data_IF_118198159032
#
_entry.id   IF_118198159032
#
_cell.length_a   1.000
_cell.length_b   1.000
_cell.length_c   1.000
_cell.angle_alpha   90.00
_cell.angle_beta   90.00
_cell.angle_gamma   90.00
#
_symmetry.space_group_name_H-M   'P 1'
#
loop_
_entity.id
_entity.type
_entity.pdbx_description
1 polymer ?
#
# COMPACT_ATOMS: atom_id res chain seq x y z
N UNK A 1 9.13 -12.98 7.37
CA UNK A 1 7.89 -13.69 7.45
C UNK A 1 7.16 -13.41 8.04
N UNK A 2 5.27 -13.36 7.78
CA UNK A 2 4.31 -13.38 9.19
C UNK A 2 4.49 -14.55 9.47
N UNK A 3 4.58 -15.31 10.52
CA UNK A 3 3.91 -16.33 10.92
C UNK A 3 2.65 -16.50 11.31
N UNK A 4 2.14 -15.08 11.79
CA UNK A 4 1.13 -15.25 12.73
C UNK A 4 -0.23 -14.57 11.61
N UNK A 5 -0.50 -15.27 10.83
CA UNK A 5 -1.91 -15.36 9.59
C UNK A 5 -2.75 -16.30 10.02
N UNK A 6 -4.17 -16.28 9.77
CA UNK A 6 -5.13 -17.00 10.19
C UNK A 6 -4.69 -18.31 9.18
N UNK A 7 -4.10 -17.95 8.02
CA UNK A 7 -4.20 -18.84 6.71
C UNK A 7 -2.60 -18.23 6.32
N UNK A 8 -1.29 -18.97 6.77
CA UNK A 8 -0.18 -18.93 6.19
C UNK A 8 0.31 -19.52 4.83
N UNK A 9 -0.09 -18.62 3.50
CA UNK A 9 0.23 -19.28 1.77
C UNK A 9 1.52 -19.98 1.85
N UNK A 10 1.84 -20.89 1.35
CA UNK A 10 2.62 -21.55 0.78
C UNK A 10 3.37 -20.46 -0.30
N UNK A 11 4.47 -20.15 -0.83
CA UNK A 11 5.14 -19.10 -1.45
C UNK A 11 4.41 -17.86 -1.91
N UNK A 12 4.12 -17.22 -0.71
CA UNK A 12 3.53 -15.90 -0.80
C UNK A 12 4.43 -14.79 -0.92
N UNK A 13 4.12 -13.55 -1.29
CA UNK A 13 4.96 -12.64 -1.71
C UNK A 13 6.31 -11.86 -0.68
N UNK A 14 7.30 -12.22 -1.25
CA UNK A 14 8.49 -11.35 -0.81
C UNK A 14 8.29 -9.64 0.09
N UNK A 15 9.07 -9.92 0.67
CA UNK A 15 9.23 -7.88 1.33
C UNK A 15 9.65 -7.12 0.10
N UNK A 16 10.60 -7.89 -0.52
CA UNK A 16 10.41 -6.32 -1.72
C UNK A 16 9.69 -6.52 -2.85
N UNK A 17 8.85 -7.98 -3.25
CA UNK A 17 8.16 -8.42 -4.18
C UNK A 17 7.02 -7.08 -3.73
N UNK A 18 6.36 -7.69 -2.86
CA UNK A 18 4.97 -6.36 -2.07
C UNK A 18 5.39 -5.56 -2.03
N UNK A 19 6.61 -4.53 -1.82
CA UNK A 19 6.87 -3.04 -1.96
C UNK A 19 6.73 -2.65 -3.60
N UNK A 20 7.63 -3.54 -4.19
CA UNK A 20 7.50 -3.48 -5.88
C UNK A 20 5.89 -3.07 -5.90
N UNK A 21 5.00 -4.36 -6.20
CA UNK A 21 3.50 -4.34 -6.45
C UNK A 21 3.24 -3.38 -5.80
N UNK A 22 2.89 -3.11 -4.50
CA UNK A 22 2.34 -1.82 -4.20
C UNK A 22 2.83 -0.33 -4.91
N UNK A 23 4.44 0.05 -5.14
CA UNK A 23 4.94 1.11 -6.05
C UNK A 23 4.25 0.92 -7.32
N UNK A 24 4.33 -0.48 -8.24
CA UNK A 24 3.47 -0.35 -9.72
C UNK A 24 2.35 0.04 -9.75
N UNK A 25 1.47 -0.47 -8.44
CA UNK A 25 0.42 -0.43 -8.76
C UNK A 25 -0.31 1.37 -8.02
N UNK A 26 0.47 2.02 -7.84
CA UNK A 26 0.10 3.51 -7.73
C UNK A 26 0.63 4.47 -8.23
N UNK A 27 1.15 3.88 -9.67
CA UNK A 27 2.07 4.31 -10.59
C UNK A 27 1.25 4.41 -11.25
N UNK A 28 0.43 3.11 -11.59
CA UNK A 28 -0.54 3.21 -12.87
C UNK A 28 -2.13 3.44 -12.04
N UNK A 29 -2.27 3.74 -10.79
CA UNK A 29 -3.94 4.02 -10.70
C UNK A 29 -4.00 4.65 -9.39
N UNK A 30 -4.79 5.75 -8.98
CA UNK A 30 -5.23 6.27 -8.02
C UNK A 30 -5.73 5.83 -6.85
N UNK A 31 -4.32 5.37 -5.72
CA UNK A 31 -4.93 4.17 -4.60
C UNK A 31 -5.69 5.49 -3.46
N UNK A 32 -6.75 5.01 -3.25
CA UNK A 32 -7.67 5.70 -2.52
C UNK A 32 -8.09 5.84 -0.64
N UNK A 33 -7.16 4.43 -0.75
CA UNK A 33 -7.24 3.51 0.82
C UNK A 33 -6.56 2.32 0.47
N UNK A 34 -5.78 1.74 1.94
CA UNK A 34 -5.16 0.37 2.52
C UNK A 34 -5.70 0.12 3.32
N UNK A 35 -5.72 -1.33 3.60
CA UNK A 35 -5.93 -2.06 4.71
C UNK A 35 -4.93 -2.91 4.81
N UNK A 36 -4.97 -3.14 6.17
CA UNK A 36 -3.94 -4.14 6.57
C UNK A 36 -5.01 -5.15 8.00
N UNK A 37 -5.17 -6.33 7.19
CA UNK A 37 -6.06 -6.83 8.09
C UNK A 37 -4.94 -8.44 8.51
N UNK A 38 -5.37 -9.64 9.13
CA UNK A 38 -5.39 -10.61 9.33
C UNK A 38 -3.97 -10.98 9.93
N UNK A 39 -3.85 -9.45 10.86
CA UNK A 39 -2.89 -9.44 12.02
C UNK A 39 -3.44 -9.68 13.51
N UNK A 40 -3.25 -10.79 13.75
CA UNK A 40 -3.59 -11.10 14.95
C UNK A 40 -2.29 -10.85 15.97
N UNK A 41 -2.36 -10.25 17.26
CA UNK A 41 -1.60 -10.36 18.68
C UNK A 41 -0.98 -11.73 18.98
N UNK A 42 0.08 -11.71 18.96
CA UNK A 42 0.62 -13.24 20.14
C UNK A 42 1.76 -12.92 21.08
N UNK A 43 1.38 -12.51 22.09
CA UNK A 43 2.08 -12.48 23.21
C UNK A 43 4.04 -13.11 23.07
N UNK A 44 3.99 -14.14 22.42
CA UNK A 44 5.32 -14.92 22.00
C UNK A 44 6.09 -14.20 21.05
N UNK A 45 5.24 -13.39 20.03
CA UNK A 45 5.51 -12.86 19.13
C UNK A 45 5.47 -11.35 18.57
N UNK A 46 6.42 -10.57 19.01
CA UNK A 46 6.50 -9.02 18.42
C UNK A 46 7.08 -8.63 16.98
N UNK A 47 7.36 -9.50 16.39
CA UNK A 47 8.54 -9.40 15.29
C UNK A 47 7.66 -9.01 14.42
N UNK A 48 5.90 -9.52 14.01
CA UNK A 48 5.37 -9.86 13.30
C UNK A 48 4.57 -8.27 12.98
N UNK A 49 4.34 -7.78 14.26
CA UNK A 49 3.65 -6.63 15.04
C UNK A 49 4.54 -5.13 14.07
N UNK A 50 5.96 -5.34 14.23
CA UNK A 50 6.76 -4.57 13.59
C UNK A 50 6.96 -4.77 11.98
N UNK A 51 6.76 -5.72 11.60
CA UNK A 51 6.70 -5.70 10.05
C UNK A 51 5.71 -5.34 9.32
N UNK A 52 4.48 -5.70 10.28
CA UNK A 52 2.63 -4.67 9.64
C UNK A 52 2.97 -3.26 9.72
N UNK A 53 3.67 -3.35 10.91
CA UNK A 53 3.50 -1.11 10.54
C UNK A 53 4.76 -0.40 9.80
N UNK A 54 5.75 -1.42 9.98
CA UNK A 54 6.84 -0.78 8.69
C UNK A 54 6.29 -0.93 7.22
N UNK A 55 5.24 -2.20 6.76
CA UNK A 55 4.41 -2.36 5.77
C UNK A 55 3.68 -0.90 5.92
N UNK A 56 2.85 -0.50 7.01
CA UNK A 56 1.72 0.57 6.09
C UNK A 56 2.30 1.84 6.13
N UNK A 57 4.14 1.88 6.91
CA UNK A 57 5.24 3.54 7.00
C UNK A 57 5.36 3.23 5.85
N UNK A 58 5.96 2.38 4.97
CA UNK A 58 6.62 2.30 3.17
C UNK A 58 5.36 2.56 2.41
N UNK A 59 4.19 1.77 2.90
CA UNK A 59 3.46 2.35 1.91
C UNK A 59 2.98 3.31 1.80
N UNK A 60 2.43 4.22 2.51
CA UNK A 60 2.14 6.14 2.84
C UNK A 60 3.09 6.65 2.37
N UNK A 61 4.54 6.12 1.99
CA UNK A 61 5.71 6.77 1.99
C UNK A 61 5.51 7.27 0.61
N UNK A 62 5.15 5.68 -0.19
CA UNK A 62 5.08 5.64 -1.49
C UNK A 62 4.00 6.72 -2.37
N UNK A 63 2.73 6.26 -1.61
CA UNK A 63 1.99 6.84 -1.86
C UNK A 63 1.64 8.38 -1.73
N UNK A 64 2.68 8.82 -0.65
CA UNK A 64 2.98 10.68 -1.12
C UNK A 64 3.86 10.96 -1.94
N UNK A 65 4.42 9.79 -1.87
CA UNK A 65 5.80 10.17 -3.44
C UNK A 65 5.12 10.14 -4.82
N UNK A 66 4.10 9.98 -5.25
CA UNK A 66 3.70 9.74 -6.30
C UNK A 66 2.82 10.46 -6.24
N UNK A 67 2.51 11.00 -7.10
CA UNK A 67 1.87 12.66 -7.37
C UNK A 67 0.33 11.78 -8.00
N UNK A 68 -1.02 12.23 -7.01
CA UNK A 68 -1.86 12.08 -8.33
C UNK A 68 -2.19 12.49 -9.35
N UNK A 69 -2.33 11.24 -10.03
CA UNK A 69 -2.15 11.75 -11.74
C UNK A 69 -3.36 11.97 -11.50
N UNK A 70 -3.51 13.65 -12.29
CA UNK A 70 -5.08 14.74 -12.40
C UNK A 70 -5.83 13.45 -13.39
N UNK A 71 -7.22 13.67 -12.69
CA UNK A 71 -8.60 13.06 -13.96
C UNK A 71 -8.64 13.74 -15.23
N UNK A 72 -8.78 13.17 -16.44
CA UNK A 72 -9.02 14.24 -17.38
C UNK A 72 -10.19 15.27 -17.23
N UNK A 73 -10.77 14.88 -16.34
CA UNK A 73 -12.14 15.80 -16.32
C UNK A 73 -11.94 16.87 -15.38
N UNK A 74 -10.54 17.22 -15.10
CA UNK A 74 -9.92 18.54 -14.79
C UNK A 74 -9.70 19.32 -15.45
N UNK A 75 -9.33 19.37 -16.89
CA UNK A 75 -8.32 19.90 -17.65
C UNK A 75 -9.75 20.68 -18.14
N UNK A 76 -10.83 21.08 -18.57
CA UNK A 76 -11.46 21.83 -19.22
C UNK A 76 -12.20 23.06 -18.61
N UNK A 77 -11.84 23.41 -17.00
CA UNK A 77 -12.73 24.93 -16.92
C UNK A 77 -11.85 26.00 -16.42
N UNK A 78 -10.69 26.20 -16.92
CA UNK A 78 -10.14 27.36 -17.20
C UNK A 78 -9.83 28.35 -18.39
N UNK A 79 -10.84 27.79 -19.42
CA UNK A 79 -10.67 28.87 -20.35
C UNK A 79 -12.16 29.94 -20.44
N UNK A 80 -11.56 31.10 -20.40
CA UNK A 80 -13.34 32.08 -20.01
C UNK A 80 -13.86 32.36 -21.48
N UNK A 81 -15.02 31.61 -21.50
CA UNK A 81 -15.75 32.23 -22.57
C UNK A 81 -15.59 33.20 -22.84
N UNK A 82 -15.13 33.37 -24.49
CA UNK A 82 -15.09 35.05 -24.78
C UNK A 82 -16.32 35.73 -25.18
#
# INVERSE_FOLDING_TARGET
MVPTTGTPEPGGLGWYETLALIRTLAEKKRVVGMDLVEYSYNENYDSPAFLCSKLVYKSLRIFFEIKPRKSPDTQNFSEPVR
#
